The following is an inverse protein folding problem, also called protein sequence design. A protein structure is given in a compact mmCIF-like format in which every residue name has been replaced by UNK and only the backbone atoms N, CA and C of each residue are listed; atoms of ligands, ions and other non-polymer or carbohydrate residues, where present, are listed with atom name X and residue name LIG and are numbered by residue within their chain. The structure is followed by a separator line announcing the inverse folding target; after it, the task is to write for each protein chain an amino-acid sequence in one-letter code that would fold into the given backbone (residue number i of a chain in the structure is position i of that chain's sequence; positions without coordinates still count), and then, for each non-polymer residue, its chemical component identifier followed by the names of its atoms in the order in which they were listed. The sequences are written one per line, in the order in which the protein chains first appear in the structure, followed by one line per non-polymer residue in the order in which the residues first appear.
data_IF_702766320333
#
_entry.id   IF_702766320333
#
_cell.length_a   1.000
_cell.length_b   1.000
_cell.length_c   1.000
_cell.angle_alpha   90.00
_cell.angle_beta   90.00
_cell.angle_gamma   90.00
#
_symmetry.space_group_name_H-M   'P 1'
#
loop_
_entity.id
_entity.type
_entity.pdbx_description
1 polymer ?
#
# COMPACT_ATOMS: atom_id res chain seq x y z
N UNK A 1 20.24 9.85 62.14
CA UNK A 1 20.17 8.77 60.74
C UNK A 1 19.20 10.12 60.22
N UNK A 2 19.85 10.81 59.31
CA UNK A 2 18.99 11.58 58.10
C UNK A 2 18.99 10.08 56.83
N UNK A 3 17.66 9.93 56.37
CA UNK A 3 17.45 9.33 55.03
C UNK A 3 17.29 10.18 53.80
N UNK A 4 18.28 10.28 53.31
CA UNK A 4 18.44 10.84 51.98
C UNK A 4 17.57 10.05 50.99
N UNK A 5 16.35 10.49 50.25
CA UNK A 5 15.68 9.49 49.33
C UNK A 5 16.19 9.79 47.83
N UNK A 6 17.22 9.37 47.15
CA UNK A 6 16.87 9.28 45.99
C UNK A 6 15.79 8.94 45.44
N UNK A 7 14.74 9.50 44.70
CA UNK A 7 14.23 9.55 43.26
C UNK A 7 14.98 9.35 42.53
N UNK A 8 15.17 8.23 41.54
CA UNK A 8 15.47 8.38 40.32
C UNK A 8 14.68 8.15 39.31
N UNK A 9 14.33 9.69 38.48
CA UNK A 9 13.58 9.89 37.40
C UNK A 9 14.42 8.86 36.29
N UNK A 10 13.54 8.05 36.18
CA UNK A 10 13.74 7.39 34.92
C UNK A 10 12.62 7.93 33.80
N UNK A 11 14.22 8.65 33.13
CA UNK A 11 13.81 9.27 31.85
C UNK A 11 13.27 7.94 30.67
N UNK A 12 11.88 7.52 30.38
CA UNK A 12 12.07 6.86 29.42
C UNK A 12 12.29 7.34 27.79
N UNK A 13 12.62 7.26 26.88
CA UNK A 13 13.13 7.98 25.90
C UNK A 13 12.23 7.18 25.00
N UNK A 14 11.25 8.30 25.08
CA UNK A 14 9.99 7.42 23.74
C UNK A 14 10.72 7.76 22.32
N UNK A 15 11.70 6.05 21.76
CA UNK A 15 11.87 6.39 20.71
C UNK A 15 10.87 6.53 19.91
N UNK A 16 10.99 7.60 19.39
CA UNK A 16 9.95 7.73 18.26
C UNK A 16 9.81 6.56 17.15
N UNK A 17 8.65 5.98 17.06
CA UNK A 17 8.34 5.35 16.11
C UNK A 17 9.38 5.58 14.42
N UNK A 18 9.77 4.76 13.71
CA UNK A 18 10.67 5.09 12.42
C UNK A 18 9.51 5.91 11.86
N UNK A 19 10.02 6.69 11.30
CA UNK A 19 8.58 7.73 10.14
C UNK A 19 8.32 6.51 9.33
N UNK A 20 6.97 6.49 9.11
CA UNK A 20 6.63 5.75 7.82
C UNK A 20 7.10 5.97 6.52
N UNK A 21 7.22 4.79 6.13
CA UNK A 21 7.76 5.29 4.56
C UNK A 21 6.37 5.80 3.95
N UNK A 22 6.06 6.52 3.73
CA UNK A 22 4.67 6.71 3.10
C UNK A 22 5.05 6.04 1.23
N UNK A 23 4.38 5.20 0.56
CA UNK A 23 4.02 4.93 -0.80
C UNK A 23 3.21 5.73 -1.49
N UNK A 24 3.86 5.62 -3.21
CA UNK A 24 2.92 6.37 -3.61
C UNK A 24 2.99 5.07 -5.06
N UNK A 25 1.83 5.63 -5.70
CA UNK A 25 1.37 4.80 -6.81
C UNK A 25 1.17 5.71 -8.08
N UNK A 26 1.95 5.08 -8.97
CA UNK A 26 1.82 5.53 -10.59
C UNK A 26 1.61 4.70 -11.80
N UNK A 27 1.01 4.83 -12.63
CA UNK A 27 0.71 3.93 -13.46
C UNK A 27 2.11 3.98 -14.59
N UNK A 28 2.10 2.48 -15.24
CA UNK A 28 2.75 2.46 -15.43
C UNK A 28 2.96 1.26 -16.70
N UNK A 29 2.11 1.61 -17.52
CA UNK A 29 1.43 1.10 -19.09
C UNK A 29 0.19 0.27 -18.29
N UNK A 30 -0.04 -0.10 -20.20
CA UNK A 30 -1.38 -1.26 -19.91
C UNK A 30 -1.01 -2.15 -21.14
N UNK A 31 -1.32 -3.55 -21.58
CA UNK A 31 -1.11 -4.44 -22.67
C UNK A 31 -2.09 -5.57 -22.85
N UNK A 32 -2.72 -5.74 -23.84
CA UNK A 32 -3.14 -6.54 -23.65
C UNK A 32 -2.90 -7.67 -23.27
N UNK A 33 -3.29 -9.16 -22.78
CA UNK A 33 -2.38 -10.22 -22.52
C UNK A 33 -2.92 -10.91 -23.84
N UNK A 34 -1.49 -11.32 -24.32
CA UNK A 34 -1.59 -11.98 -25.46
C UNK A 34 -1.24 -13.70 -25.13
N UNK A 35 -2.70 -14.21 -25.84
CA UNK A 35 -2.70 -15.89 -25.14
C UNK A 35 -2.37 -16.83 -25.91
N UNK A 36 -1.71 -16.29 -27.46
CA UNK A 36 -1.16 -16.91 -28.75
C UNK A 36 -0.75 -18.69 -28.35
N UNK A 37 0.05 -18.68 -27.67
CA UNK A 37 0.62 -20.10 -27.56
C UNK A 37 -0.24 -21.11 -26.61
N UNK A 38 -1.23 -20.65 -26.43
CA UNK A 38 -2.54 -21.30 -25.69
C UNK A 38 -4.14 -21.72 -26.49
N UNK A 39 -3.63 -22.34 -28.29
CA UNK A 39 -5.11 -22.40 -28.58
C UNK A 39 -6.17 -22.80 -28.25
N UNK A 40 -7.31 -21.96 -27.99
CA UNK A 40 -8.37 -22.88 -27.47
C UNK A 40 -8.52 -22.54 -25.68
N UNK A 41 -7.82 -21.73 -25.54
CA UNK A 41 -7.58 -21.22 -24.07
C UNK A 41 -8.80 -19.91 -24.47
N UNK A 42 -9.61 -19.19 -23.15
CA UNK A 42 -10.32 -17.99 -23.26
C UNK A 42 -9.41 -17.27 -22.09
N UNK A 43 -8.82 -16.28 -22.56
CA UNK A 43 -8.25 -15.19 -21.62
C UNK A 43 -9.02 -13.96 -21.44
N UNK A 44 -10.03 -15.01 -20.48
CA UNK A 44 -11.12 -13.51 -19.81
C UNK A 44 -11.04 -13.39 -18.44
N UNK A 45 -12.24 -12.74 -17.89
CA UNK A 45 -13.01 -13.27 -16.27
C UNK A 45 -11.72 -13.01 -15.60
N UNK A 46 -10.48 -12.36 -15.57
CA UNK A 46 -9.49 -12.44 -14.60
C UNK A 46 -10.00 -11.68 -13.31
N UNK A 47 -9.66 -12.35 -12.65
CA UNK A 47 -9.70 -11.72 -11.09
C UNK A 47 -8.76 -11.29 -10.26
N UNK A 48 -8.25 -12.28 -9.25
CA UNK A 48 -6.98 -12.24 -8.79
C UNK A 48 -5.89 -12.22 -9.77
N UNK A 49 -5.24 -11.57 -9.02
CA UNK A 49 -3.39 -12.04 -9.16
C UNK A 49 -2.32 -11.98 -8.21
N UNK A 50 -1.14 -13.32 -8.30
CA UNK A 50 -0.34 -12.81 -7.08
C UNK A 50 1.30 -13.02 -8.14
N UNK A 51 1.96 -12.71 -7.72
CA UNK A 51 3.01 -12.78 -7.91
C UNK A 51 4.23 -14.49 -7.24
N UNK A 52 4.45 -14.71 -8.43
CA UNK A 52 5.15 -16.69 -8.16
C UNK A 52 6.96 -16.73 -8.34
N UNK A 53 7.18 -15.32 -8.78
CA UNK A 53 8.77 -15.43 -8.91
C UNK A 53 9.36 -14.86 -10.41
N UNK A 54 10.42 -14.15 -9.99
CA UNK A 54 11.16 -13.69 -11.43
C UNK A 54 10.04 -12.51 -12.17
N UNK A 55 9.79 -13.01 -13.39
CA UNK A 55 8.65 -11.97 -14.12
C UNK A 55 7.36 -12.60 -14.52
N UNK A 56 7.23 -13.66 -13.72
CA UNK A 56 5.55 -14.61 -13.39
C UNK A 56 4.79 -14.32 -12.41
N UNK A 57 3.42 -14.23 -12.63
CA UNK A 57 2.69 -13.95 -11.75
C UNK A 57 1.29 -15.22 -12.14
N UNK A 58 0.43 -15.64 -11.08
CA UNK A 58 -0.55 -16.25 -11.25
C UNK A 58 -1.54 -15.80 -11.45
N UNK A 59 -2.77 -15.91 -12.51
CA UNK A 59 -3.99 -14.82 -12.22
C UNK A 59 -5.19 -16.22 -12.08
N UNK A 60 -6.04 -15.84 -11.27
CA UNK A 60 -7.43 -16.87 -11.30
C UNK A 60 -8.05 -15.99 -12.47
N UNK A 61 -9.11 -17.37 -12.83
CA UNK A 61 -10.35 -16.69 -13.82
C UNK A 61 -11.58 -17.11 -12.86
N UNK A 62 -12.16 -16.56 -12.47
CA UNK A 62 -13.81 -15.94 -11.77
C UNK A 62 -14.10 -18.01 -12.31
N UNK A 63 -14.69 -17.35 -13.56
CA UNK A 63 -15.62 -18.32 -14.12
C UNK A 63 -15.33 -19.45 -14.96
N UNK A 64 -13.63 -18.90 -15.61
CA UNK A 64 -12.63 -20.10 -16.25
C UNK A 64 -12.57 -21.20 -15.76
N UNK A 65 -12.70 -21.56 -14.06
CA UNK A 65 -11.96 -23.08 -13.55
C UNK A 65 -10.53 -22.87 -13.73
N UNK A 66 -10.00 -21.85 -14.34
CA UNK A 66 -8.39 -22.40 -14.44
C UNK A 66 -7.33 -21.04 -13.53
N UNK A 67 -6.48 -21.09 -12.96
CA UNK A 67 -5.20 -20.29 -12.85
C UNK A 67 -4.46 -20.32 -14.51
N UNK A 68 -3.90 -19.10 -15.02
CA UNK A 68 -3.07 -18.67 -16.00
C UNK A 68 -1.92 -18.31 -14.95
N UNK A 69 -0.92 -18.74 -15.57
CA UNK A 69 0.51 -18.00 -15.54
C UNK A 69 0.55 -17.39 -16.44
N UNK A 70 0.89 -15.94 -16.20
CA UNK A 70 1.28 -15.07 -16.79
C UNK A 70 2.89 -14.21 -16.68
N UNK A 71 3.62 -14.29 -17.87
CA UNK A 71 4.86 -13.44 -17.61
C UNK A 71 4.38 -11.94 -18.40
N UNK A 72 5.05 -11.33 -17.55
CA UNK A 72 5.76 -9.60 -18.19
C UNK A 72 6.32 -9.30 -18.00
N UNK A 73 6.25 -7.86 -18.67
CA UNK A 73 7.85 -7.31 -19.51
C UNK A 73 7.80 -5.71 -18.81
N UNK A 74 8.39 -5.55 -17.87
CA UNK A 74 8.85 -3.98 -18.03
C UNK A 74 9.97 -3.67 -18.65
N UNK A 75 9.89 -2.66 -19.36
CA UNK A 75 11.45 -1.87 -19.90
C UNK A 75 11.05 -0.63 -19.03
N UNK A 76 11.99 0.11 -18.38
CA UNK A 76 11.96 1.63 -18.42
C UNK A 76 11.37 2.01 -16.74
N UNK A 77 10.57 1.33 -16.13
CA UNK A 77 9.92 0.99 -15.18
C UNK A 77 8.30 1.11 -15.93
N UNK A 78 7.82 0.84 -17.13
CA UNK A 78 6.24 0.09 -17.97
C UNK A 78 6.75 -1.06 -18.51
N UNK A 79 5.06 -1.21 -18.34
CA UNK A 79 4.59 -2.57 -18.51
C UNK A 79 4.52 -2.64 -20.00
N UNK A 80 5.27 -3.81 -20.78
CA UNK A 80 5.48 -3.06 -22.45
C UNK A 80 5.00 -4.81 -23.24
N UNK A 81 4.68 -5.68 -21.85
CA UNK A 81 4.58 -6.91 -22.65
C UNK A 81 3.81 -8.02 -21.04
N UNK A 82 2.67 -8.70 -21.62
CA UNK A 82 2.31 -9.49 -20.80
C UNK A 82 1.83 -10.48 -21.38
N UNK A 83 2.32 -11.92 -21.34
CA UNK A 83 2.25 -13.35 -22.39
C UNK A 83 1.85 -14.18 -21.16
N UNK A 84 0.90 -15.30 -21.83
CA UNK A 84 0.55 -16.55 -20.89
C UNK A 84 1.22 -17.40 -21.28
N UNK A 85 1.40 -18.40 -20.43
CA UNK A 85 2.97 -19.05 -20.42
C UNK A 85 2.79 -19.77 -19.30
N UNK A 86 1.55 -20.17 -18.80
CA UNK A 86 1.27 -21.74 -18.26
C UNK A 86 -0.80 -21.94 -18.11
N UNK A 87 -0.96 -22.56 -17.82
CA UNK A 87 -2.42 -23.02 -17.73
C UNK A 87 -2.44 -24.02 -16.86
N UNK A 88 -3.11 -24.09 -15.31
CA UNK A 88 -2.99 -24.86 -14.49
C UNK A 88 -4.75 -24.95 -14.04
N UNK A 89 -5.20 -25.76 -14.07
CA UNK A 89 -6.78 -26.89 -14.11
C UNK A 89 -6.93 -26.52 -12.86
N UNK A 90 -8.45 -26.49 -12.39
CA UNK A 90 -9.34 -26.03 -11.38
C UNK A 90 -10.03 -27.21 -10.88
N UNK A 91 -10.19 -28.53 -10.87
CA UNK A 91 -11.21 -29.41 -10.22
C UNK A 91 -12.24 -29.01 -9.70
N UNK A 92 -12.67 -28.03 -9.00
CA UNK A 92 -13.63 -27.68 -8.37
C UNK A 92 -14.25 -26.32 -9.29
N UNK A 93 -15.12 -26.38 -9.59
CA UNK A 93 -16.22 -25.48 -10.20
C UNK A 93 -16.53 -24.35 -8.63
N UNK A 94 -15.72 -23.52 -9.07
CA UNK A 94 -16.25 -22.72 -7.69
C UNK A 94 -15.99 -21.10 -8.30
N UNK A 95 -16.24 -19.85 -7.77
CA UNK A 95 -16.37 -18.77 -8.20
C UNK A 95 -15.32 -18.23 -7.36
N UNK A 96 -13.83 -18.37 -7.92
CA UNK A 96 -12.98 -18.00 -7.35
C UNK A 96 -12.18 -16.76 -7.79
N UNK A 97 -12.28 -15.52 -6.75
CA UNK A 97 -11.98 -13.93 -7.11
C UNK A 97 -10.38 -14.06 -6.68
N UNK A 98 -10.15 -14.20 -5.02
CA UNK A 98 -8.98 -13.92 -4.98
C UNK A 98 -7.74 -15.23 -5.04
N UNK A 99 -6.36 -14.91 -5.41
CA UNK A 99 -5.24 -15.67 -5.43
C UNK A 99 -4.25 -15.38 -4.96
N UNK A 100 -3.34 -16.26 -3.87
CA UNK A 100 -1.96 -15.77 -3.26
C UNK A 100 -1.18 -17.35 -3.61
N UNK A 101 0.22 -17.34 -3.80
CA UNK A 101 1.39 -18.13 -3.90
C UNK A 101 1.19 -18.64 -2.59
N UNK A 102 0.96 -20.17 -2.73
CA UNK A 102 1.40 -21.41 -1.72
C UNK A 102 2.26 -21.46 -1.21
N UNK A 103 2.37 -22.50 0.30
CA UNK A 103 3.51 -22.43 1.43
C UNK A 103 4.59 -22.67 0.79
N UNK A 104 4.88 -23.60 -0.40
CA UNK A 104 5.67 -23.87 -1.62
C UNK A 104 4.88 -23.76 -2.88
N UNK A 105 6.08 -23.80 -4.02
CA UNK A 105 5.73 -23.69 -5.43
C UNK A 105 4.39 -25.04 -6.32
N UNK A 106 4.20 -25.64 -5.52
CA UNK A 106 3.25 -26.98 -5.80
C UNK A 106 1.94 -26.59 -5.49
N UNK A 107 1.50 -25.32 -4.46
CA UNK A 107 0.30 -25.01 -4.40
C UNK A 107 0.29 -23.17 -4.50
N UNK A 108 -1.36 -23.31 -4.47
CA UNK A 108 -1.65 -21.86 -4.36
C UNK A 108 -3.17 -21.65 -3.18
N UNK A 109 -3.09 -20.29 -2.66
CA UNK A 109 -4.85 -20.48 -2.26
C UNK A 109 -5.39 -19.48 -3.18
N UNK A 110 -6.86 -20.21 -2.68
CA UNK A 110 -7.75 -18.93 -3.52
C UNK A 110 -8.72 -18.79 -2.41
N UNK A 111 -9.55 -17.80 -2.77
CA UNK A 111 -10.63 -17.39 -2.13
C UNK A 111 -11.52 -17.56 -3.00
N UNK A 112 -12.87 -18.25 -2.34
CA UNK A 112 -14.32 -18.25 -2.66
C UNK A 112 -15.13 -17.41 -2.64
N UNK A 113 -16.06 -16.71 -3.69
CA UNK A 113 -16.87 -15.69 -3.47
C UNK A 113 -18.27 -16.13 -3.05
N UNK A 114 -19.13 -17.30 -3.59
CA UNK A 114 -20.23 -17.34 -3.58
C UNK A 114 -20.93 -18.18 -2.20
N UNK A 115 -19.76 -19.34 -1.58
CA UNK A 115 -19.72 -19.68 -0.24
C UNK A 115 -18.61 -19.61 0.12
N UNK A 116 -18.36 -18.29 1.54
CA UNK A 116 -17.22 -17.54 1.85
C UNK A 116 -16.43 -18.79 2.07
N UNK A 117 -15.00 -18.81 1.50
CA UNK A 117 -14.33 -20.00 1.58
C UNK A 117 -12.53 -19.54 1.52
N UNK A 118 -11.48 -19.50 1.84
CA UNK A 118 -10.16 -20.02 1.49
C UNK A 118 -10.02 -21.41 1.58
N UNK A 119 -9.47 -21.64 0.53
CA UNK A 119 -8.82 -22.77 0.05
C UNK A 119 -7.18 -23.22 -0.47
N UNK A 120 -6.37 -23.93 -0.05
CA UNK A 120 -4.97 -24.81 -0.47
C UNK A 120 -5.65 -25.61 -1.88
N UNK A 121 -4.92 -25.24 -3.35
CA UNK A 121 -5.02 -26.15 -4.38
C UNK A 121 -3.86 -26.59 -4.79
N UNK A 122 -3.59 -27.56 -4.98
CA UNK A 122 -2.61 -28.45 -5.76
C UNK A 122 -2.43 -27.59 -7.31
N UNK A 123 -1.05 -27.25 -7.46
CA UNK A 123 -0.87 -26.53 -8.72
C UNK A 123 -1.34 -27.58 -10.02
N UNK A 124 -0.82 -28.58 -9.77
CA UNK A 124 -0.49 -29.27 -10.90
C UNK A 124 -1.65 -30.09 -11.76
N UNK A 125 -2.57 -30.47 -10.07
CA UNK A 125 -3.98 -31.67 -10.21
C UNK A 125 -5.17 -30.54 -10.20
N UNK A 126 -5.37 -29.35 -9.99
CA UNK A 126 -6.44 -28.48 -9.81
C UNK A 126 -7.00 -28.85 -8.42
N UNK A 127 -6.73 -30.32 -7.39
CA UNK A 127 -7.47 -30.34 -6.53
C UNK A 127 -7.45 -29.51 -5.45
N UNK A 128 -8.29 -29.28 -4.47
CA UNK A 128 -8.34 -29.03 -3.22
C UNK A 128 -7.64 -29.89 -2.02
N UNK A 129 -6.48 -29.39 -1.70
CA UNK A 129 -5.52 -30.00 -1.08
C UNK A 129 -6.26 -29.90 0.52
N UNK A 130 -6.74 -28.54 0.88
CA UNK A 130 -7.71 -28.43 2.30
C UNK A 130 -8.51 -27.08 2.24
N UNK A 131 -9.46 -27.21 2.75
CA UNK A 131 -10.29 -25.45 3.32
C UNK A 131 -9.43 -24.95 4.78
N UNK A 132 -9.63 -23.54 4.80
CA UNK A 132 -8.93 -22.92 5.95
C UNK A 132 -10.77 -22.90 6.70
N UNK A 133 -10.52 -22.26 7.95
CA UNK A 133 -11.53 -21.93 8.73
C UNK A 133 -12.37 -20.80 9.00
N UNK A 134 -13.50 -20.50 7.75
CA UNK A 134 -13.74 -19.23 7.89
C UNK A 134 -14.99 -19.26 9.31
N UNK A 135 -14.97 -17.87 10.05
CA UNK A 135 -16.06 -17.26 10.55
C UNK A 135 -17.57 -17.02 10.16
N UNK A 136 -17.84 -17.69 11.00
CA UNK A 136 -19.58 -18.25 10.19
C UNK A 136 -20.50 -16.54 9.88
N UNK A 137 -20.41 -15.70 10.63
CA UNK A 137 -20.77 -14.22 9.93
C UNK A 137 -20.80 -14.21 8.52
N UNK A 138 -19.16 -14.80 8.14
CA UNK A 138 -19.08 -14.45 6.30
C UNK A 138 -20.39 -15.26 5.61
N UNK A 139 -21.25 -15.83 6.46
CA UNK A 139 -22.05 -16.27 5.80
C UNK A 139 -23.65 -15.95 5.37
N UNK A 140 -23.51 -14.43 5.53
CA UNK A 140 -24.12 -13.55 5.31
C UNK A 140 -23.95 -12.29 4.40
N UNK A 141 -22.75 -12.87 3.70
CA UNK A 141 -22.80 -12.08 2.90
C UNK A 141 -24.15 -12.03 1.93
N UNK A 142 -24.12 -11.00 0.91
CA UNK A 142 -24.93 -10.52 -0.44
C UNK A 142 -24.36 -11.33 -1.39
N UNK A 143 -25.18 -11.95 -2.19
CA UNK A 143 -25.33 -12.76 -3.00
C UNK A 143 -24.17 -12.15 -4.74
N UNK A 144 -23.15 -12.95 -4.85
CA UNK A 144 -21.86 -12.32 -5.45
C UNK A 144 -21.71 -11.82 -5.15
N UNK A 145 -21.46 -11.22 -3.96
CA UNK A 145 -20.25 -10.20 -3.26
C UNK A 145 -20.01 -10.66 -1.69
N UNK A 146 -19.02 -12.00 -1.97
CA UNK A 146 -18.35 -12.69 -1.14
C UNK A 146 -16.81 -12.53 -1.12
N UNK A 147 -16.12 -13.36 -0.61
CA UNK A 147 -14.60 -12.86 -0.89
C UNK A 147 -13.99 -12.51 -1.88
N UNK A 148 -13.76 -11.25 -2.02
CA UNK A 148 -12.52 -10.61 -3.55
C UNK A 148 -11.39 -11.56 -3.85
N UNK A 149 -11.37 -11.15 -2.52
CA UNK A 149 -9.26 -10.61 -1.91
C UNK A 149 -8.60 -11.55 -1.65
N UNK A 150 -6.86 -12.18 -1.76
CA UNK A 150 -6.33 -13.08 -1.03
C UNK A 150 -4.79 -12.19 -0.81
N UNK A 151 -4.24 -11.80 0.03
CA UNK A 151 -3.28 -11.20 -0.08
C UNK A 151 -2.03 -12.67 1.02
N UNK A 152 -0.98 -12.41 0.91
CA UNK A 152 -0.43 -13.45 1.78
C UNK A 152 1.05 -12.89 1.69
N UNK A 153 1.44 -13.06 3.21
CA UNK A 153 3.02 -12.80 3.87
C UNK A 153 3.57 -13.50 5.08
N UNK A 154 4.07 -14.12 4.75
CA UNK A 154 5.03 -15.42 5.03
C UNK A 154 3.70 -16.67 5.61
N UNK A 155 3.27 -16.59 6.76
CA UNK A 155 2.43 -17.31 7.59
C UNK A 155 1.41 -16.71 7.65
N UNK A 156 1.01 -15.32 7.27
CA UNK A 156 -0.33 -14.96 7.50
C UNK A 156 -1.18 -14.70 5.57
N UNK A 157 -2.17 -14.95 5.88
CA UNK A 157 -3.37 -14.64 4.55
C UNK A 157 -3.78 -13.83 5.45
N UNK A 158 -4.92 -12.69 4.18
CA UNK A 158 -5.44 -11.44 4.36
C UNK A 158 -6.90 -12.13 3.26
N UNK A 159 -8.22 -11.55 3.72
CA UNK A 159 -8.97 -11.45 2.27
C UNK A 159 -10.05 -10.85 3.43
N UNK A 160 -10.89 -10.55 2.51
CA UNK A 160 -12.34 -9.33 2.48
C UNK A 160 -13.06 -9.68 1.79
N UNK A 161 -14.49 -9.61 2.13
CA UNK A 161 -15.35 -9.25 0.93
C UNK A 161 -16.06 -7.89 0.40
N UNK A 162 -16.25 -8.34 -0.87
CA UNK A 162 -16.76 -7.39 -1.94
C UNK A 162 -17.33 -5.79 -1.20
N UNK A 163 -18.72 -6.24 -0.87
CA UNK A 163 -19.50 -5.32 0.02
C UNK A 163 -20.11 -6.14 1.19
N UNK A 164 -20.30 -5.02 2.03
CA UNK A 164 -21.17 -5.08 3.66
C UNK A 164 -21.36 -6.66 3.62
N UNK A 165 -21.26 -7.41 4.71
CA UNK A 165 -22.46 -8.77 4.92
C UNK A 165 -23.93 -7.52 5.46
N UNK A 166 -25.01 -8.52 5.54
CA UNK A 166 -25.82 -8.06 5.58
C UNK A 166 -26.46 -7.53 7.12
N UNK A 167 -25.75 -8.43 7.87
CA UNK A 167 -25.33 -8.08 9.19
C UNK A 167 -24.83 -6.61 9.94
N UNK A 168 -23.63 -6.30 8.69
CA UNK A 168 -22.81 -5.39 8.96
C UNK A 168 -23.05 -3.69 8.11
N UNK A 169 -24.32 -3.60 7.45
CA UNK A 169 -25.08 -2.72 7.30
C UNK A 169 -25.37 -2.15 5.71
N UNK A 170 -26.07 -1.33 5.30
CA UNK A 170 -25.97 -1.25 3.83
C UNK A 170 -24.96 -1.60 2.92
N UNK A 171 -25.50 -1.66 1.74
CA UNK A 171 -24.77 -1.44 0.14
C UNK A 171 -24.44 -0.09 0.19
N UNK A 172 -22.81 -0.10 -0.97
CA UNK A 172 -22.76 1.14 -1.46
C UNK A 172 -23.78 1.93 -1.94
N UNK A 173 -23.84 3.03 -1.56
CA UNK A 173 -24.61 4.03 -2.93
C UNK A 173 -23.67 5.37 -3.38
N UNK A 174 -24.48 6.22 -3.71
CA UNK A 174 -23.66 7.40 -3.83
C UNK A 174 -22.95 8.82 -3.27
N UNK A 175 -24.21 8.21 -2.12
CA UNK A 175 -23.71 8.88 -0.99
C UNK A 175 -23.43 8.36 0.26
N UNK A 176 -23.28 6.76 0.32
CA UNK A 176 -22.91 6.65 1.37
C UNK A 176 -21.43 5.27 0.62
N UNK A 177 -20.32 5.02 1.29
CA UNK A 177 -19.61 3.67 1.26
C UNK A 177 -20.82 2.17 1.57
N UNK A 178 -19.99 1.55 2.03
CA UNK A 178 -20.19 -0.12 2.47
C UNK A 178 -19.10 -0.12 3.56
N UNK A 179 -19.11 -1.12 4.77
CA UNK A 179 -18.56 -1.32 5.70
C UNK A 179 -18.20 -3.17 5.49
N UNK A 180 -16.81 -3.01 5.09
CA UNK A 180 -16.34 -4.69 4.37
C UNK A 180 -15.62 -5.09 5.90
N UNK A 181 -15.23 -6.57 6.24
CA UNK A 181 -14.47 -6.98 7.07
C UNK A 181 -13.54 -7.68 6.31
N UNK A 182 -11.88 -7.01 6.97
CA UNK A 182 -10.58 -7.71 6.47
C UNK A 182 -10.55 -8.75 7.71
N UNK A 183 -10.28 -10.20 7.02
CA UNK A 183 -10.06 -11.20 8.04
C UNK A 183 -8.59 -11.45 7.54
N UNK A 184 -7.80 -11.65 8.60
CA UNK A 184 -6.47 -12.43 8.88
C UNK A 184 -6.48 -14.01 9.36
N UNK A 185 -6.13 -14.67 8.69
CA UNK A 185 -5.97 -16.37 8.79
C UNK A 185 -4.52 -16.68 8.86
N UNK A 186 -4.52 -18.03 10.04
CA UNK A 186 -3.29 -18.54 9.62
C UNK A 186 -3.05 -19.12 8.92
N UNK A 187 -2.19 -19.69 8.43
CA UNK A 187 -1.54 -20.82 7.10
C UNK A 187 -1.54 -22.01 8.11
N UNK A 188 -0.56 -22.02 8.76
CA UNK A 188 -0.21 -23.26 9.25
C UNK A 188 -1.62 -23.81 10.42
N UNK A 189 -2.20 -23.40 11.30
CA UNK A 189 -3.58 -23.53 12.01
C UNK A 189 -4.61 -24.24 11.02
N UNK A 190 -4.50 -22.93 10.05
CA UNK A 190 -5.80 -22.80 9.12
C UNK A 190 -6.75 -21.78 9.89
N UNK A 191 -6.73 -21.34 11.24
CA UNK A 191 -7.43 -20.60 11.86
C UNK A 191 -7.83 -19.06 11.76
N UNK A 192 -9.01 -18.56 11.84
CA UNK A 192 -9.10 -16.79 12.03
C UNK A 192 -8.46 -16.54 13.28
N UNK A 193 -7.58 -15.93 12.95
CA UNK A 193 -6.54 -14.88 13.67
C UNK A 193 -6.98 -13.16 14.29
N UNK A 194 -7.99 -12.60 13.31
CA UNK A 194 -8.12 -11.02 13.75
C UNK A 194 -9.14 -11.15 12.47
N UNK A 195 -10.79 -10.07 13.16
CA UNK A 195 -10.58 -9.70 12.23
C UNK A 195 -11.15 -8.37 12.05
N UNK A 196 -11.10 -7.00 11.38
CA UNK A 196 -11.01 -5.45 11.07
C UNK A 196 -12.36 -5.02 9.86
N UNK A 197 -12.95 -3.94 10.71
CA UNK A 197 -13.53 -3.17 9.82
C UNK A 197 -13.13 -2.21 8.74
N UNK A 198 -13.14 -2.22 7.38
CA UNK A 198 -12.78 -1.09 5.97
C UNK A 198 -13.91 -1.09 6.29
N UNK A 199 -13.55 0.58 5.46
CA UNK A 199 -14.53 1.31 5.00
C UNK A 199 -14.34 1.51 3.29
N UNK A 200 -15.47 0.90 2.26
CA UNK A 200 -15.63 1.12 1.20
C UNK A 200 -15.61 2.58 0.42
N UNK A 201 -15.15 3.04 -0.17
CA UNK A 201 -16.08 4.40 -0.64
C UNK A 201 -17.29 4.64 -1.56
N UNK A 202 -18.04 5.57 -1.30
CA UNK A 202 -19.51 5.44 -2.13
C UNK A 202 -19.24 5.55 -3.50
N UNK A 203 -20.57 5.22 -4.55
CA UNK A 203 -20.37 4.95 -5.62
C UNK A 203 -19.84 6.40 -6.16
N UNK A 204 -18.77 6.19 -7.34
CA UNK A 204 -17.86 7.84 -7.67
C UNK A 204 -19.73 8.58 -8.61
N UNK A 205 -20.55 7.56 -8.99
CA UNK A 205 -21.55 8.27 -9.91
C UNK A 205 -22.60 8.00 -10.15
N UNK A 206 -23.65 8.57 -10.12
CA UNK A 206 -25.19 7.69 -10.29
C UNK A 206 -25.15 7.22 -11.70
N UNK A 207 -25.11 6.40 -11.48
CA UNK A 207 -25.18 5.06 -12.83
C UNK A 207 -26.46 3.81 -12.55
N UNK A 208 -26.99 3.48 -13.78
CA UNK A 208 -27.76 2.20 -13.57
C UNK A 208 -26.85 1.04 -13.37
N UNK A 209 -27.39 0.17 -12.39
CA UNK A 209 -26.71 -1.13 -11.98
C UNK A 209 -25.36 -0.93 -11.22
N UNK A 210 -25.47 0.28 -10.38
CA UNK A 210 -24.05 0.52 -9.76
C UNK A 210 -23.73 0.06 -8.69
N UNK A 211 -22.37 -0.06 -8.61
CA UNK A 211 -22.26 -0.60 -7.05
C UNK A 211 -20.51 0.32 -6.74
N UNK A 212 -20.19 0.05 -5.59
CA UNK A 212 -18.73 -0.12 -4.99
C UNK A 212 -18.25 -1.08 -4.07
N UNK A 213 -16.95 -1.46 -4.59
CA UNK A 213 -16.65 -3.15 -3.64
C UNK A 213 -15.19 -2.67 -3.24
N UNK A 214 -14.67 -3.72 -2.57
CA UNK A 214 -13.39 -4.31 -2.22
C UNK A 214 -12.99 -5.14 -3.17
N UNK A 215 -12.31 -4.90 -4.16
CA UNK A 215 -12.06 -5.87 -5.00
C UNK A 215 -10.30 -6.67 -5.08
N UNK A 216 -9.72 -6.15 -4.55
CA UNK A 216 -8.67 -6.67 -4.54
C UNK A 216 -7.28 -6.41 -2.73
N UNK A 217 -6.55 -6.79 -2.04
CA UNK A 217 -5.99 -6.61 -1.30
C UNK A 217 -4.24 -7.00 -1.55
N UNK A 218 -3.60 -6.16 -1.37
CA UNK A 218 -1.69 -6.84 -1.20
C UNK A 218 -1.41 -6.81 -0.54
N UNK A 219 -0.29 -7.09 0.10
CA UNK A 219 0.88 -6.68 0.89
C UNK A 219 2.14 -6.05 0.55
N UNK A 220 2.44 -4.41 1.01
CA UNK A 220 3.66 -3.93 0.54
C UNK A 220 4.74 -4.55 0.85
N UNK A 221 6.11 -3.95 0.52
CA UNK A 221 6.93 -4.40 0.97
C UNK A 221 7.55 -4.30 2.45
N UNK A 222 6.97 -3.44 2.97
CA UNK A 222 6.68 -3.18 4.61
C UNK A 222 5.92 -3.66 5.28
N UNK A 223 4.77 -4.59 4.97
CA UNK A 223 4.21 -5.50 5.26
C UNK A 223 2.88 -4.93 6.06
N UNK A 224 2.69 -3.37 5.00
CA UNK A 224 1.09 -2.91 5.14
C UNK A 224 0.24 -3.80 4.07
N UNK A 225 -1.10 -3.71 4.32
CA UNK A 225 -2.18 -3.82 3.56
C UNK A 225 -2.08 -2.93 2.34
N UNK A 226 -2.37 -3.31 1.28
CA UNK A 226 -2.87 -2.21 0.13
C UNK A 226 -4.08 -2.86 -0.32
N UNK A 227 -5.76 -2.17 -0.39
CA UNK A 227 -6.79 -2.64 -1.11
C UNK A 227 -6.48 -2.08 -2.45
N UNK A 228 -7.08 -2.42 -3.25
CA UNK A 228 -8.07 -1.97 -4.50
C UNK A 228 -9.57 -1.97 -4.14
N UNK A 229 -10.04 -0.32 -4.54
CA UNK A 229 -11.40 -0.32 -4.29
C UNK A 229 -11.55 -0.49 -5.96
N UNK A 230 -13.08 -0.71 -6.38
CA UNK A 230 -13.66 -0.58 -7.55
C UNK A 230 -14.73 -0.32 -7.43
N UNK A 231 -15.28 1.45 -8.28
CA UNK A 231 -16.35 1.43 -8.57
C UNK A 231 -17.28 1.51 -9.91
N UNK A 232 -18.42 1.27 -9.98
CA UNK A 232 -18.80 0.95 -11.38
C UNK A 232 -20.18 1.99 -11.41
N UNK A 233 -20.47 2.50 -12.21
CA UNK A 233 -21.45 3.46 -12.27
C UNK A 233 -22.09 3.79 -13.54
N UNK A 234 -22.10 2.61 -14.47
CA UNK A 234 -22.63 2.27 -15.70
C UNK A 234 -22.16 3.50 -17.12
N UNK A 235 -22.94 4.30 -17.65
CA UNK A 235 -23.25 5.02 -18.37
C UNK A 235 -22.04 6.06 -18.30
N UNK A 236 -22.02 6.19 -16.91
CA UNK A 236 -21.39 7.35 -16.52
C UNK A 236 -19.65 7.81 -17.00
N UNK A 237 -19.20 8.57 -17.14
CA UNK A 237 -17.31 8.98 -17.14
C UNK A 237 -16.75 9.11 -16.23
N UNK A 238 -15.86 7.98 -15.87
CA UNK A 238 -15.52 6.89 -16.33
C UNK A 238 -16.73 6.09 -15.46
N UNK A 239 -16.76 4.95 -16.60
CA UNK A 239 -17.99 3.67 -16.11
C UNK A 239 -17.55 3.20 -14.57
N UNK A 240 -15.85 3.02 -15.10
CA UNK A 240 -15.74 2.12 -13.73
C UNK A 240 -14.14 3.28 -12.66
N UNK A 241 -14.40 3.58 -12.11
CA UNK A 241 -12.96 4.18 -11.53
C UNK A 241 -12.43 3.55 -10.18
N UNK A 242 -11.09 3.46 -10.38
CA UNK A 242 -10.46 2.33 -8.98
C UNK A 242 -9.70 3.42 -8.60
N UNK A 243 -9.48 3.12 -7.23
CA UNK A 243 -8.89 3.44 -5.72
C UNK A 243 -7.85 2.88 -5.36
N UNK A 244 -6.85 2.81 -5.10
CA UNK A 244 -5.39 1.98 -4.34
C UNK A 244 -5.42 2.85 -3.18
N UNK A 245 -5.37 1.92 -2.14
CA UNK A 245 -5.26 2.96 -0.52
C UNK A 245 -4.38 2.09 0.57
N UNK A 246 -3.51 2.62 0.70
CA UNK A 246 -2.62 1.85 1.95
C UNK A 246 -3.23 1.86 3.30
N UNK A 247 -3.22 0.63 3.84
CA UNK A 247 -4.15 0.59 5.20
C UNK A 247 -2.94 0.71 6.84
N UNK A 248 -3.36 1.80 7.74
CA UNK A 248 -3.23 1.38 8.77
C UNK A 248 -4.23 0.64 9.88
N UNK A 249 -3.97 -0.26 10.63
CA UNK A 249 -4.87 -0.73 11.02
C UNK A 249 -4.17 -0.73 12.69
N UNK A 250 -3.45 0.56 12.62
CA UNK A 250 -2.99 1.10 14.27
C UNK A 250 -4.16 1.80 15.05
N UNK A 251 -4.50 1.45 16.36
CA UNK A 251 -5.82 1.61 16.56
C UNK A 251 -7.30 0.77 16.34
N UNK A 252 -6.88 0.02 15.23
CA UNK A 252 -8.15 -0.48 14.59
C UNK A 252 -9.11 -1.61 15.56
N UNK A 253 -10.46 -1.56 15.97
CA UNK A 253 -11.16 -2.79 16.92
C UNK A 253 -10.63 -3.75 16.09
N UNK A 254 -10.51 -4.57 16.87
CA UNK A 254 -10.53 -6.51 16.19
C UNK A 254 -12.29 -6.85 16.73
N UNK A 255 -12.67 -6.83 15.82
CA UNK A 255 -14.27 -7.30 15.49
C UNK A 255 -14.56 -8.81 15.48
N UNK A 256 -13.60 -9.56 15.81
CA UNK A 256 -13.19 -10.82 15.19
C UNK A 256 -14.53 -11.69 17.27
N UNK A 257 -14.66 -10.74 17.89
CA UNK A 257 -14.96 -11.20 19.17
C UNK A 257 -16.19 -10.73 19.67
N UNK A 258 -16.87 -11.04 20.50
CA UNK A 258 -17.97 -10.40 21.00
C UNK A 258 -19.19 -10.18 20.02
N UNK A 259 -19.88 -9.42 20.61
CA UNK A 259 -20.98 -8.95 19.76
C UNK A 259 -20.53 -8.70 18.28
N UNK A 260 -19.63 -7.95 18.25
CA UNK A 260 -18.98 -7.44 16.29
C UNK A 260 -18.58 -8.84 16.09
N UNK A 261 -18.39 -10.16 16.32
CA UNK A 261 -18.36 -11.16 15.38
C UNK A 261 -19.63 -11.49 15.05
N UNK A 262 -20.67 -11.43 15.83
CA UNK A 262 -21.89 -11.82 14.75
C UNK A 262 -22.24 -10.77 13.62
N UNK A 263 -22.02 -9.53 14.08
CA UNK A 263 -22.59 -7.81 13.21
C UNK A 263 -22.39 -6.72 13.48
N UNK A 264 -21.83 -5.77 12.79
CA UNK A 264 -21.34 -4.66 12.80
C UNK A 264 -22.75 -3.61 13.04
N UNK A 265 -24.02 -3.47 12.59
CA UNK A 265 -25.12 -3.03 12.71
C UNK A 265 -25.59 -2.17 13.96
N UNK A 266 -25.28 -1.18 14.14
CA UNK A 266 -25.38 -0.43 15.34
C UNK A 266 -24.71 -0.39 16.45
N UNK A 267 -23.23 -1.19 16.11
CA UNK A 267 -22.66 -1.41 16.89
C UNK A 267 -21.43 -0.27 17.27
N UNK A 268 -20.38 0.08 18.00
CA UNK A 268 -19.46 1.10 17.86
C UNK A 268 -17.95 -0.10 18.11
N UNK A 269 -17.13 0.68 16.85
CA UNK A 269 -16.39 0.36 16.76
C UNK A 269 -15.31 1.21 15.91
N UNK A 270 -13.65 1.25 15.80
CA UNK A 270 -13.02 1.71 15.40
C UNK A 270 -12.30 1.56 13.67
N UNK A 271 -13.01 1.70 12.42
CA UNK A 271 -12.37 1.11 11.56
C UNK A 271 -11.10 1.52 10.92
N UNK A 272 -10.48 0.34 9.86
CA UNK A 272 -9.07 0.91 9.79
C UNK A 272 -8.52 1.71 8.68
N UNK A 273 -8.06 2.86 9.91
CA UNK A 273 -7.77 3.96 8.86
C UNK A 273 -7.06 3.60 7.42
N UNK A 274 -7.46 4.57 6.47
CA UNK A 274 -6.58 4.00 4.99
C UNK A 274 -6.21 5.41 4.37
N UNK A 275 -5.37 5.60 3.49
CA UNK A 275 -4.49 6.86 2.64
C UNK A 275 -4.60 6.53 1.54
N UNK A 276 -4.77 7.50 0.34
CA UNK A 276 -5.55 6.75 -1.01
C UNK A 276 -4.39 7.26 -1.15
N UNK A 277 -3.76 6.36 -2.29
CA UNK A 277 -2.47 5.82 -3.29
C UNK A 277 -2.73 6.53 -4.86
N UNK A 278 -3.41 6.36 -5.01
CA UNK A 278 -3.71 6.55 -6.79
C UNK A 278 -6.06 6.36 -6.66
N UNK A 279 -6.06 7.39 -7.50
CA UNK A 279 -7.18 6.99 -8.21
C UNK A 279 -7.65 7.68 -9.63
N UNK A 280 -8.05 6.65 -10.03
CA UNK A 280 -8.02 7.12 -12.11
C UNK A 280 -9.10 5.87 -12.49
N UNK A 281 -8.99 5.88 -13.90
CA UNK A 281 -9.47 4.48 -14.33
C UNK A 281 -8.22 4.47 -15.64
N UNK A 282 -8.84 3.28 -15.75
CA UNK A 282 -7.80 2.39 -16.41
C UNK A 282 -8.16 2.62 -18.05
N UNK A 283 -7.80 3.20 -18.81
CA UNK A 283 -8.16 3.34 -20.40
C UNK A 283 -9.14 4.76 -19.96
N UNK A 284 -9.64 5.03 -21.26
CA UNK A 284 -10.31 6.54 -21.30
C UNK A 284 -12.05 6.22 -20.65
N UNK A 285 -12.69 4.58 -20.85
CA UNK A 285 -13.94 4.69 -20.12
C UNK A 285 -13.80 4.23 -18.59
N UNK A 286 -12.73 3.90 -18.21
CA UNK A 286 -12.86 2.96 -17.16
C UNK A 286 -12.62 1.20 -17.70
N UNK A 287 -12.16 0.53 -16.64
CA UNK A 287 -12.53 -0.68 -17.09
C UNK A 287 -12.32 -1.43 -15.77
N UNK A 288 -12.87 -2.54 -15.84
CA UNK A 288 -12.98 -3.33 -14.57
C UNK A 288 -11.85 -4.20 -14.11
N UNK A 289 -10.78 -3.46 -13.19
CA UNK A 289 -9.87 -3.49 -12.98
C UNK A 289 -9.61 -4.67 -11.59
N UNK A 290 -9.59 -5.86 -11.62
CA UNK A 290 -10.52 -6.35 -10.29
C UNK A 290 -9.18 -7.18 -9.27
N UNK A 291 -7.89 -7.42 -9.81
CA UNK A 291 -6.68 -7.80 -8.92
C UNK A 291 -6.00 -7.02 -9.14
N UNK A 292 -4.43 -7.06 -8.32
CA UNK A 292 -3.29 -5.98 -8.04
C UNK A 292 -2.53 -7.01 -6.96
N UNK A 293 -1.41 -7.05 -7.59
CA UNK A 293 -0.02 -7.75 -7.20
C UNK A 293 1.05 -7.21 -6.83
N UNK A 294 1.59 -7.20 -5.49
CA UNK A 294 3.51 -6.76 -5.50
C UNK A 294 4.26 -7.92 -6.84
N UNK A 295 4.96 -7.19 -7.60
CA UNK A 295 6.07 -7.44 -8.32
C UNK A 295 7.43 -7.72 -8.06
N UNK A 296 8.07 -7.74 -8.58
CA UNK A 296 9.85 -7.46 -8.29
C UNK A 296 10.27 -6.42 -7.68
N UNK A 297 11.48 -6.00 -6.84
CA UNK A 297 11.66 -4.41 -7.23
C UNK A 297 12.20 -3.79 -8.48
N UNK A 298 12.18 -2.54 -9.12
CA UNK A 298 12.63 -1.97 -10.28
C UNK A 298 14.36 -1.54 -10.25
N UNK A 299 15.00 -1.53 -11.14
CA UNK A 299 16.46 -0.60 -11.24
C UNK A 299 16.37 0.23 -9.84
N UNK A 300 15.37 1.26 -10.40
CA UNK A 300 15.65 2.76 -10.08
C UNK A 300 14.83 2.52 -8.23
N UNK A 301 14.85 1.39 -8.06
CA UNK A 301 14.26 1.18 -6.22
C UNK A 301 12.93 0.89 -5.93
N UNK A 302 11.99 1.76 -7.07
CA UNK A 302 10.63 1.43 -6.90
C UNK A 302 10.49 -0.24 -7.39
N UNK A 303 8.79 -0.56 -7.18
CA UNK A 303 8.42 -2.11 -7.38
C UNK A 303 7.31 -1.70 -8.28
N UNK A 304 7.33 -2.75 -9.18
CA UNK A 304 6.26 -3.39 -10.03
C UNK A 304 5.03 -3.28 -9.51
N UNK A 305 3.81 -3.02 -9.70
CA UNK A 305 2.24 -3.46 -9.52
C UNK A 305 1.80 -3.72 -10.50
N UNK A 306 1.40 -5.25 -10.81
CA UNK A 306 0.76 -5.46 -11.78
C UNK A 306 -0.95 -5.77 -11.30
N UNK A 307 -1.69 -5.68 -12.02
CA UNK A 307 -2.93 -5.57 -12.16
C UNK A 307 -3.65 -6.26 -13.42
N UNK A 308 -5.09 -6.61 -13.03
CA UNK A 308 -5.67 -7.39 -14.33
C UNK A 308 -7.02 -7.06 -14.58
N UNK A 309 -7.21 -7.09 -15.42
CA UNK A 309 -9.27 -6.72 -16.00
C UNK A 309 -9.69 -7.71 -16.08
N UNK A 310 -10.86 -7.84 -15.46
CA UNK A 310 -11.60 -8.62 -15.56
C UNK A 310 -13.12 -7.99 -16.48
N UNK A 311 -13.09 -8.95 -17.98
CA UNK A 311 -14.10 -8.49 -19.23
C UNK A 311 -15.23 -8.86 -19.25
N UNK A 312 -15.98 -9.67 -17.74
CA UNK A 312 -17.02 -10.33 -17.95
C UNK A 312 -17.44 -11.45 -19.47
N UNK A 313 -16.21 -11.88 -19.78
CA UNK A 313 -16.41 -12.72 -20.95
C UNK A 313 -16.47 -11.59 -22.27
N UNK A 314 -16.77 -10.76 -22.33
CA UNK A 314 -16.97 -9.52 -23.27
C UNK A 314 -18.47 -9.08 -23.14
N UNK A 315 -18.97 -9.84 -22.34
CA UNK A 315 -20.42 -9.03 -21.96
C UNK A 315 -20.26 -7.85 -21.08
N UNK A 316 -19.24 -7.13 -20.68
CA UNK A 316 -18.42 -6.17 -20.27
C UNK A 316 -18.36 -4.72 -21.31
N UNK A 317 -18.76 -4.07 -21.94
CA UNK A 317 -18.81 -3.55 -22.87
C UNK A 317 -17.23 -2.63 -22.78
N UNK A 318 -16.87 -2.01 -21.36
CA UNK A 318 -15.82 -1.09 -21.30
C UNK A 318 -14.77 -1.93 -20.97
N UNK A 319 -14.51 -3.54 -21.05
CA UNK A 319 -13.20 -3.98 -20.62
C UNK A 319 -13.18 -4.89 -20.94
N UNK A 320 -11.17 -4.84 -21.45
CA UNK A 320 -11.10 -5.97 -22.38
C UNK A 320 -9.96 -7.00 -21.36
N UNK A 321 -9.23 -8.02 -21.94
CA UNK A 321 -8.07 -8.75 -21.68
C UNK A 321 -6.95 -7.96 -21.29
N UNK A 322 -6.74 -6.98 -20.43
CA UNK A 322 -5.97 -6.10 -20.20
C UNK A 322 -5.10 -6.54 -18.91
N UNK A 323 -3.88 -6.38 -19.10
CA UNK A 323 -2.71 -6.67 -18.00
C UNK A 323 -1.93 -4.76 -17.76
N UNK A 324 -2.79 -4.06 -16.42
CA UNK A 324 -2.52 -3.00 -15.85
C UNK A 324 -0.79 -2.92 -15.14
N UNK A 325 0.22 -2.08 -15.57
CA UNK A 325 1.04 -2.12 -14.82
C UNK A 325 1.03 -0.57 -13.85
N UNK A 326 1.46 -0.73 -12.96
CA UNK A 326 2.11 0.35 -11.85
C UNK A 326 3.25 0.60 -11.43
N UNK A 327 3.90 1.27 -10.86
CA UNK A 327 4.82 1.23 -10.03
C UNK A 327 4.78 1.75 -8.45
N UNK A 328 4.93 1.20 -7.11
CA UNK A 328 4.54 1.31 -6.18
C UNK A 328 6.28 2.12 -5.71
N UNK A 329 6.20 3.37 -5.42
CA UNK A 329 7.57 4.06 -4.88
C UNK A 329 7.83 4.28 -3.97
N UNK A 330 9.02 4.21 -2.83
CA UNK A 330 8.98 5.05 -1.64
C UNK A 330 8.73 6.33 -1.89
N UNK A 331 7.73 6.94 -1.11
CA UNK A 331 7.74 8.27 -0.85
C UNK A 331 8.41 8.53 -0.10
N UNK A 332 10.23 8.44 -0.06
CA UNK A 332 11.26 9.15 0.52
C UNK A 332 10.18 10.56 1.71
N UNK A 333 10.50 10.51 3.02
CA UNK A 333 9.76 11.10 3.51
C UNK A 333 10.48 12.63 3.55
N UNK A 334 9.57 13.43 2.38
CA UNK A 334 10.41 14.91 1.92
C UNK A 334 10.76 14.99 3.28
N UNK A 335 12.30 15.45 3.67
CA UNK A 335 12.81 16.50 4.89
C UNK A 335 12.34 17.48 4.71
N UNK A 336 11.52 17.67 5.64
CA UNK A 336 10.73 19.38 5.09
C UNK A 336 11.80 20.19 4.68
N UNK A 337 11.36 20.84 4.07
CA UNK A 337 12.42 21.73 2.73
C UNK A 337 13.31 21.30 1.64
N UNK A 338 13.32 20.11 1.84
CA UNK A 338 14.11 19.21 0.79
C UNK A 338 13.02 18.65 -0.38
N UNK A 339 12.47 19.65 -0.96
CA UNK A 339 11.71 19.50 -1.75
C UNK A 339 12.40 18.74 -3.77
N UNK A 340 13.03 18.92 -4.25
CA UNK A 340 14.29 18.56 -4.58
C UNK A 340 14.18 16.41 -4.83
N UNK A 341 14.43 16.68 -3.14
CA UNK A 341 14.82 14.65 -2.38
C UNK A 341 16.29 14.59 -2.69
N UNK A 342 16.94 15.34 -3.09
CA UNK A 342 18.70 15.40 -2.83
C UNK A 342 19.12 14.50 -1.75
N UNK A 343 18.27 14.65 -0.26
CA UNK A 343 19.01 14.57 1.15
C UNK A 343 19.29 16.01 1.32
N UNK A 344 19.60 16.67 0.74
CA UNK A 344 20.14 18.73 1.09
C UNK A 344 18.89 19.43 1.40
N UNK A 345 18.96 20.41 2.07
CA UNK A 345 18.16 21.83 2.09
C UNK A 345 19.05 22.78 1.72
N UNK A 346 18.42 23.12 0.25
CA UNK A 346 19.37 24.63 -0.58
C UNK A 346 18.59 24.71 -1.30
N UNK A 347 19.26 25.59 -2.15
CA UNK A 347 18.78 26.39 -3.75
C UNK A 347 18.25 25.67 -4.57
N UNK A 348 18.34 24.52 -4.69
CA UNK A 348 17.96 23.74 -5.64
C UNK A 348 16.76 23.14 -5.28
N UNK A 349 15.92 23.00 -4.06
CA UNK A 349 14.85 22.87 -3.28
C UNK A 349 13.72 24.23 -3.59
N UNK A 350 14.55 25.47 -3.41
CA UNK A 350 13.83 26.84 -3.86
C UNK A 350 13.35 26.63 -5.40
N UNK A 351 14.18 26.27 -6.04
CA UNK A 351 14.03 25.95 -7.65
C UNK A 351 12.63 24.80 -7.63
N UNK A 352 12.62 23.83 -6.98
CA UNK A 352 11.73 23.45 -7.09
C UNK A 352 10.31 23.62 -6.84
N UNK A 353 10.15 24.26 -5.88
CA UNK A 353 9.06 24.89 -5.19
C UNK A 353 8.77 26.00 -6.29
N UNK A 354 10.10 26.79 -6.57
CA UNK A 354 9.06 27.56 -7.55
C UNK A 354 8.70 27.48 -9.11
N UNK A 355 9.15 25.92 -9.11
CA UNK A 355 8.80 25.56 -10.69
C UNK A 355 6.97 24.50 -10.04
N UNK A 356 7.14 24.50 -9.12
CA UNK A 356 5.43 23.34 -8.32
C UNK A 356 4.69 24.60 -8.02
N UNK A 357 5.21 25.98 -7.68
CA UNK A 357 4.11 27.06 -6.93
C UNK A 357 2.97 27.35 -7.61
N UNK A 358 1.85 26.98 -7.24
CA UNK A 358 -0.18 27.21 -7.71
C UNK A 358 0.00 26.05 -8.08
N UNK A 359 0.70 24.65 -8.12
CA UNK A 359 0.38 22.97 -8.62
C UNK A 359 0.05 22.42 -6.97
N UNK A 360 -1.40 21.86 -7.46
CA UNK A 360 -1.73 20.75 -6.90
C UNK A 360 -1.63 19.45 -6.27
N UNK A 361 -1.08 19.21 -5.62
CA UNK A 361 -0.50 17.21 -5.50
C UNK A 361 -1.50 16.91 -4.38
N UNK A 362 -1.14 15.53 -4.06
CA UNK A 362 -1.58 14.73 -2.69
C UNK A 362 -0.87 15.43 -1.57
N UNK A 363 -1.56 15.63 -0.90
CA UNK A 363 -1.02 16.14 0.32
C UNK A 363 0.44 15.59 0.60
N UNK A 364 1.08 16.83 1.12
CA UNK A 364 2.70 16.13 1.47
C UNK A 364 4.04 15.98 0.30
N UNK A 365 3.12 15.34 -0.60
CA UNK A 365 4.13 15.16 -1.73
C UNK A 365 5.13 16.38 -2.61
N UNK A 366 6.13 15.85 -2.93
CA UNK A 366 6.84 17.49 -3.57
C UNK A 366 7.17 18.48 -2.79
N UNK A 367 6.90 19.42 -3.11
CA UNK A 367 6.99 20.95 -2.89
C UNK A 367 5.86 21.52 -1.72
N UNK A 368 4.87 20.32 -1.60
CA UNK A 368 3.78 20.40 -0.44
C UNK A 368 4.59 20.14 0.96
N UNK A 369 5.09 21.36 1.44
CA UNK A 369 5.62 21.05 2.78
C UNK A 369 4.86 21.29 4.03
N UNK A 370 3.68 21.66 3.93
CA UNK A 370 2.62 21.54 4.94
C UNK A 370 1.85 20.68 5.12
N UNK A 371 1.90 20.06 3.76
CA UNK A 371 0.66 18.90 3.60
C UNK A 371 -1.11 19.05 3.23
N UNK A 372 -1.24 20.63 2.60
CA UNK A 372 -2.29 20.54 2.86
C UNK A 372 -3.03 20.79 1.34
N UNK A 373 -1.67 19.75 0.17
CA UNK A 373 -2.20 19.88 -1.38
C UNK A 373 -2.43 20.48 -2.32
N UNK A 374 -1.76 22.09 -1.74
CA UNK A 374 -1.59 23.04 -2.65
C UNK A 374 -0.02 23.39 -2.24
N UNK A 375 0.82 23.57 -3.25
CA UNK A 375 1.92 24.39 -2.65
C UNK A 375 1.94 25.92 -3.47
N UNK A 376 2.28 26.70 -2.14
CA UNK A 376 1.77 28.12 -2.03
C UNK A 376 3.35 28.64 -1.20
N UNK A 377 2.61 30.14 -0.23
CA UNK A 377 3.91 30.59 0.19
C UNK A 377 3.69 29.87 1.95
N UNK A 378 2.96 28.88 2.18
CA UNK A 378 2.81 28.01 3.22
C UNK A 378 4.26 27.43 3.08
N UNK A 379 3.86 26.69 1.93
CA UNK A 379 5.56 25.63 2.07
C UNK A 379 6.73 26.21 1.91
N UNK A 380 7.05 27.72 1.08
CA UNK A 380 7.86 28.38 1.23
C UNK A 380 8.48 28.55 2.61
N UNK A 381 7.58 29.23 3.58
CA UNK A 381 7.92 29.09 5.30
C UNK A 381 8.81 27.61 5.51
N UNK A 382 8.13 26.22 5.39
CA UNK A 382 8.35 25.31 5.32
C UNK A 382 10.35 24.89 5.17
N UNK A 383 9.89 25.12 3.78
CA UNK A 383 11.83 25.53 3.31
C UNK A 383 12.62 26.43 4.03
N UNK A 384 11.91 27.54 3.85
CA UNK A 384 12.79 28.68 5.05
C UNK A 384 13.43 28.19 6.05
N UNK A 385 12.52 27.94 7.24
CA UNK A 385 12.93 27.29 8.40
C UNK A 385 13.56 26.23 8.67
N UNK A 386 13.46 25.11 7.50
CA UNK A 386 14.49 23.81 7.49
C UNK A 386 15.58 24.64 7.13
N UNK A 387 16.13 25.28 6.22
CA UNK A 387 17.54 26.37 5.68
C UNK A 387 17.76 25.99 6.57
N UNK A 388 17.22 27.54 7.79
CA UNK A 388 17.83 27.94 9.17
C UNK A 388 17.75 27.24 10.26
N UNK A 389 17.21 25.68 10.32
CA UNK A 389 17.79 24.96 10.95
C UNK A 389 19.01 23.80 10.71
N UNK A 390 18.96 23.60 9.51
CA UNK A 390 20.46 23.06 8.95
C UNK A 390 21.73 23.85 9.21
N UNK A 391 21.44 24.84 8.97
CA UNK A 391 22.89 25.87 9.91
C UNK A 391 22.86 26.08 10.78
N UNK A 392 23.86 25.08 11.17
CA UNK A 392 24.87 25.30 12.32
C UNK A 392 25.70 26.39 12.03
N UNK A 393 25.68 27.33 12.23
CA UNK A 393 26.34 28.62 12.59
C UNK A 393 27.61 27.94 12.14
N UNK A 394 28.64 28.72 11.03
CA UNK A 394 30.36 28.64 11.56
C UNK A 394 30.84 28.94 12.54
N UNK A 395 31.54 27.86 13.43
CA UNK A 395 31.96 28.35 14.36
C UNK A 395 32.70 29.26 14.53
N UNK A 396 32.83 30.45 15.29
CA UNK A 396 33.24 31.38 15.58
C UNK A 396 34.89 30.78 15.66
N UNK A 397 35.54 30.65 14.98
CA UNK A 397 37.26 30.25 15.47
C UNK A 397 37.72 31.23 16.34
N UNK A 398 38.16 30.80 17.63
CA UNK A 398 38.11 31.78 18.82
C UNK A 398 39.49 32.34 17.80
N UNK A 399 39.40 33.77 18.28
CA UNK A 399 40.16 34.90 18.39
C UNK A 399 41.82 34.37 19.41
N UNK A 400 43.10 34.23 18.62
CA UNK A 400 43.76 33.47 19.62
C UNK A 400 44.19 34.58 20.41
N UNK A 401 43.81 34.37 22.18
CA UNK A 401 44.37 35.10 22.91
C UNK A 401 45.74 35.23 23.17
N UNK A 402 46.45 36.40 23.80
CA UNK A 402 47.65 36.58 23.87
C UNK A 402 48.11 35.16 24.52
N UNK A 403 49.09 34.07 24.51
CA UNK A 403 49.16 33.41 25.78
C UNK A 403 50.03 34.20 26.62
N UNK A 404 49.69 33.37 27.62
CA UNK A 404 50.01 34.22 29.03
C UNK A 404 51.38 33.50 29.39
N UNK A 405 51.90 33.41 28.34
CA UNK A 405 53.20 32.86 28.65
C UNK A 405 54.35 34.22 28.22
N UNK A 406 54.09 35.12 27.44
CA UNK A 406 55.14 36.63 27.41
C UNK A 406 55.00 37.21 28.64
N UNK A 407 54.19 37.50 29.45
CA UNK A 407 54.40 37.83 30.72
C UNK A 407 54.87 37.50 31.82
N UNK A 408 55.21 36.38 32.06
CA UNK A 408 55.62 35.42 32.81
C UNK A 408 57.51 35.29 32.23
N UNK A 409 57.68 35.60 31.14
CA UNK A 409 59.37 35.74 30.75
C UNK A 409 59.50 37.25 31.35
N UNK A 410 59.20 37.79 31.35
CA UNK A 410 59.00 39.23 31.52
C UNK A 410 59.71 39.62 33.21
N UNK A 411 59.00 38.87 33.79
CA UNK A 411 58.98 39.07 35.28
C UNK A 411 60.44 38.28 36.05
N UNK A 412 60.95 37.47 35.52
CA UNK A 412 61.82 36.77 36.01
C UNK A 412 63.54 36.86 35.63
N UNK A 413 63.67 38.37 34.22
CA UNK A 413 65.20 38.76 34.23
C UNK A 413 64.77 40.02 35.08
N UNK A 414 64.23 40.46 36.16
CA UNK A 414 64.44 41.57 37.00
C UNK A 414 64.99 41.37 38.15
N UNK A 415 65.35 40.49 38.88
CA UNK A 415 65.64 39.49 40.31
C UNK A 415 67.38 39.48 40.41
N UNK A 416 67.91 38.64 39.48
CA UNK A 416 69.49 38.51 39.44
C UNK A 416 70.16 40.20 39.02
N UNK A 417 69.96 41.14 39.40
CA UNK A 417 70.79 42.51 38.92
C UNK A 417 71.62 43.13 40.20
N UNK A 418 71.44 42.43 41.28
CA UNK A 418 71.74 42.85 42.18
C UNK A 418 73.40 41.74 43.07
N UNK A 419 74.02 42.26 43.52
CA UNK A 419 75.06 41.68 44.41
C UNK A 419 75.96 41.02 43.21
N UNK A 420 77.58 41.48 43.31
CA UNK A 420 78.40 42.71 43.92
C UNK A 420 79.35 42.35 43.15
N UNK A 421 80.24 43.55 42.95
CA UNK A 421 81.76 43.55 43.41
C UNK A 421 82.09 44.85 43.04
N UNK A 422 82.48 45.27 44.95
CA UNK A 422 83.97 45.47 45.39
C UNK A 422 84.63 46.30 44.20
#
# INVERSE_FOLDING_TARGET
MIRIGFSVLLIAALAAAPARAEWAVSPAGAVTLDGGDFPGVTFAEMSGVTHVGGARFDVVQDSGGRVLGVDVTFEGGVLTQAAAAAVYPLTAAMDYEGIAAGANDATFFLSEENSPGVREVDRATGAVVRALSIPAVFASQRGNRGFESLARQGPTLWTANEEALTVDGPAASTSSGSTVRLLRLDIESGAPVAQHAYQVEPIHANGLLSQSGLSDLLVAPDGRLIALERSFAGLASPAYLSRIYELDLAGATDISQGALADGLSGQTYTPVGKRLLWSGSVGAAGQNLEGLALGPQLADGSWQLVGVVDNGSGSDPYSGNTVVGFTLSPVTPQVPGDYNGDGTIDQGDYAAWRRAFGLGHAAGLGADGNGDGVVDAADYTVWRDALSAGGAAPSASPAPEPTAGLLAAAALSAVTGFVRRR
#
